data_IF_205691126842
#
_entry.id   IF_205691126842
#
_cell.length_a   1.000
_cell.length_b   1.000
_cell.length_c   1.000
_cell.angle_alpha   90.00
_cell.angle_beta   90.00
_cell.angle_gamma   90.00
#
_symmetry.space_group_name_H-M   'P 1'
#
loop_
_entity.id
_entity.type
_entity.pdbx_description
1 polymer ?
#
# COMPACT_ATOMS: atom_id res chain seq x y z
N UNK A 1 34.57 6.13 4.05
CA UNK A 1 33.04 6.28 4.82
C UNK A 1 31.72 5.93 3.95
N UNK A 2 31.58 5.93 2.44
CA UNK A 2 30.24 5.50 2.01
C UNK A 2 30.21 3.70 2.05
N UNK A 3 31.54 2.72 2.47
CA UNK A 3 30.71 1.02 3.06
C UNK A 3 30.44 0.91 4.23
N UNK A 4 30.53 1.86 4.94
CA UNK A 4 29.24 1.74 6.74
C UNK A 4 28.28 1.81 6.74
N UNK A 5 27.70 2.79 5.62
CA UNK A 5 25.77 2.74 5.89
C UNK A 5 25.38 1.89 5.21
N UNK A 6 25.85 0.75 4.12
CA UNK A 6 25.44 -0.02 3.64
C UNK A 6 25.33 -1.08 4.77
N UNK A 7 26.34 -1.42 5.71
CA UNK A 7 25.96 -2.42 6.57
C UNK A 7 25.27 -2.57 7.33
N UNK A 8 24.84 -0.69 8.18
CA UNK A 8 23.81 -0.54 8.90
C UNK A 8 22.66 -1.26 8.16
N UNK A 9 22.19 -0.85 7.36
CA UNK A 9 20.92 -1.25 6.16
C UNK A 9 20.81 -2.85 6.18
N UNK A 10 21.90 -3.69 6.14
CA UNK A 10 21.49 -5.18 5.94
C UNK A 10 21.35 -5.30 7.53
N UNK A 11 21.52 -5.34 8.45
CA UNK A 11 21.29 -5.65 9.86
C UNK A 11 19.71 -4.75 10.33
N UNK A 12 19.11 -4.99 9.84
CA UNK A 12 17.72 -4.86 9.73
C UNK A 12 17.08 -6.05 10.45
N UNK A 13 17.20 -4.82 11.67
CA UNK A 13 16.23 -5.89 12.76
C UNK A 13 15.06 -6.82 12.79
N UNK A 14 15.72 -8.35 12.88
CA UNK A 14 14.20 -9.10 13.17
C UNK A 14 13.22 -8.88 14.24
N UNK A 15 12.26 -7.62 13.69
CA UNK A 15 11.40 -7.29 14.76
C UNK A 15 10.09 -8.20 14.23
N UNK A 16 9.77 -9.49 14.87
CA UNK A 16 8.59 -10.22 15.22
C UNK A 16 7.62 -9.18 15.17
N UNK A 17 6.41 -8.80 14.03
CA UNK A 17 5.31 -7.66 14.36
C UNK A 17 4.75 -8.53 15.82
N UNK A 18 4.13 -7.40 16.71
CA UNK A 18 2.91 -8.22 17.85
C UNK A 18 1.56 -8.22 16.84
N UNK A 19 0.49 -9.54 17.15
CA UNK A 19 -0.33 -9.35 16.36
C UNK A 19 -1.57 -8.13 16.79
N UNK A 20 -2.15 -7.72 15.74
CA UNK A 20 -3.10 -7.02 15.67
C UNK A 20 -3.97 -6.72 17.04
N UNK A 21 -4.52 -5.97 17.39
CA UNK A 21 -5.72 -6.00 18.26
C UNK A 21 -6.79 -6.18 17.20
N UNK A 22 -8.06 -6.46 17.80
CA UNK A 22 -9.27 -6.53 17.10
C UNK A 22 -10.03 -5.53 17.93
N UNK A 23 -10.55 -4.44 16.94
CA UNK A 23 -11.97 -3.76 17.21
C UNK A 23 -12.93 -4.19 16.85
N UNK A 24 -14.21 -3.67 17.44
CA UNK A 24 -15.63 -3.37 17.04
C UNK A 24 -15.98 -2.82 16.08
N UNK A 25 -15.74 -2.72 14.91
CA UNK A 25 -16.01 -2.05 13.87
C UNK A 25 -16.75 -2.39 12.80
N UNK A 26 -17.53 -1.68 12.15
CA UNK A 26 -18.38 -1.44 11.11
C UNK A 26 -17.72 -2.24 9.86
N UNK A 27 -17.61 -3.23 8.91
CA UNK A 27 -16.36 -2.97 7.64
C UNK A 27 -16.94 -2.71 6.73
N UNK A 28 -18.44 -2.14 6.80
CA UNK A 28 -19.02 -1.64 5.55
C UNK A 28 -19.04 -0.49 5.39
N UNK A 29 -18.20 0.03 6.53
CA UNK A 29 -17.70 1.71 6.39
C UNK A 29 -16.30 2.12 6.31
N UNK A 30 -15.95 0.73 5.85
CA UNK A 30 -14.27 0.82 5.66
C UNK A 30 -13.97 1.52 4.66
N UNK A 31 -13.09 2.92 4.67
CA UNK A 31 -13.03 3.36 3.46
C UNK A 31 -11.27 3.73 3.22
N UNK A 32 -10.28 4.05 2.30
CA UNK A 32 -9.02 3.88 2.08
C UNK A 32 -8.57 5.38 1.46
N UNK A 33 -7.99 6.46 2.06
CA UNK A 33 -7.46 7.33 1.54
C UNK A 33 -6.26 7.43 1.09
N UNK A 34 -5.53 8.33 0.29
CA UNK A 34 -4.09 8.32 -0.29
C UNK A 34 -4.01 9.51 -0.76
N UNK A 35 -2.32 10.33 -0.84
CA UNK A 35 -1.84 11.28 -1.48
C UNK A 35 -0.75 10.43 -2.42
N UNK A 36 -0.61 11.18 -3.52
CA UNK A 36 0.99 10.79 -4.00
C UNK A 36 0.87 9.22 -4.65
N UNK A 37 1.84 8.39 -3.84
CA UNK A 37 2.38 7.31 -3.77
C UNK A 37 0.58 6.28 -3.19
N UNK A 38 0.68 6.99 -2.18
CA UNK A 38 -0.66 6.53 -1.55
C UNK A 38 -1.90 6.53 -2.27
N UNK A 39 -2.15 7.74 -3.24
CA UNK A 39 -3.20 7.71 -4.09
C UNK A 39 -3.15 6.74 -5.28
N UNK A 40 -2.27 6.74 -5.63
CA UNK A 40 -1.66 5.23 -6.65
C UNK A 40 -2.68 3.91 -6.09
N UNK A 41 -1.91 3.36 -4.69
CA UNK A 41 -2.74 2.64 -3.84
C UNK A 41 -3.71 2.74 -3.59
N UNK A 42 -4.60 3.85 -3.33
CA UNK A 42 -5.73 3.89 -2.58
C UNK A 42 -6.46 3.54 -4.14
N UNK A 43 -6.18 3.90 -5.44
CA UNK A 43 -6.74 3.35 -6.23
C UNK A 43 -6.62 1.99 -6.88
N UNK A 44 -5.57 1.04 -6.58
CA UNK A 44 -5.68 -0.13 -6.85
C UNK A 44 -6.51 -0.93 -6.10
N UNK A 45 -6.47 -0.46 -4.55
CA UNK A 45 -7.17 -1.17 -3.41
C UNK A 45 -8.85 -0.57 -4.04
N UNK A 46 -9.22 0.46 -4.39
CA UNK A 46 -10.56 0.82 -4.69
C UNK A 46 -10.63 -0.75 -6.24
N UNK A 47 -10.46 -0.64 -7.18
CA UNK A 47 -10.43 -1.64 -7.74
C UNK A 47 -10.73 -3.27 -7.51
N UNK A 48 -9.37 -3.39 -7.02
CA UNK A 48 -9.33 -5.22 -6.63
C UNK A 48 -10.39 -5.46 -4.93
N UNK A 49 -10.44 -4.54 -4.26
CA UNK A 49 -11.10 -4.96 -3.29
C UNK A 49 -12.85 -4.31 -3.14
N UNK A 50 -13.13 -3.88 -4.36
CA UNK A 50 -14.48 -2.90 -4.35
C UNK A 50 -15.77 -3.36 -3.63
N UNK A 51 -15.79 -5.12 -3.58
CA UNK A 51 -16.57 -5.41 -2.45
C UNK A 51 -16.12 -5.11 -0.74
N UNK A 52 -15.41 -4.72 -0.86
CA UNK A 52 -14.50 -5.17 1.23
C UNK A 52 -15.04 -3.83 1.25
N UNK A 53 -15.02 -2.25 0.50
CA UNK A 53 -14.62 -0.98 1.25
C UNK A 53 -15.93 -0.29 0.90
N UNK A 54 -16.04 0.36 1.22
CA UNK A 54 -16.98 1.47 1.25
C UNK A 54 -16.50 2.70 0.24
N UNK A 55 -15.27 2.85 -0.16
CA UNK A 55 -14.84 4.15 -0.42
C UNK A 55 -13.89 4.17 -0.75
N UNK A 56 -12.74 5.14 -1.99
CA UNK A 56 -11.21 5.36 -1.42
C UNK A 56 -11.00 7.11 -2.22
N UNK A 57 -10.56 7.50 -1.20
CA UNK A 57 -10.70 8.84 -1.32
C UNK A 57 -8.83 9.56 -2.10
N UNK A 58 -8.73 9.83 -3.16
CA UNK A 58 -7.25 10.14 -4.39
C UNK A 58 -7.12 11.31 -4.57
N UNK A 59 -5.72 11.89 -4.10
CA UNK A 59 -5.41 13.09 -4.07
C UNK A 59 -3.93 12.87 -4.58
N UNK A 60 -3.73 13.74 -5.98
CA UNK A 60 -2.43 13.34 -6.53
C UNK A 60 -1.87 12.28 -6.47
N UNK A 61 -3.02 10.80 -7.50
CA UNK A 61 -2.65 9.70 -7.53
C UNK A 61 -2.59 9.70 -9.13
N UNK A 62 -3.57 8.57 -9.35
CA UNK A 62 -3.68 8.61 -11.15
C UNK A 62 -3.88 6.97 -11.00
N UNK A 63 -4.94 6.78 -12.02
CA UNK A 63 -5.17 5.92 -13.33
C UNK A 63 -4.78 4.49 -12.38
N UNK A 64 -5.98 3.69 -12.38
CA UNK A 64 -5.39 1.99 -12.25
C UNK A 64 -4.71 1.57 -13.32
N UNK A 65 -3.72 1.03 -12.95
CA UNK A 65 -2.56 0.16 -13.75
C UNK A 65 -1.86 1.56 -14.51
N UNK A 66 -1.64 2.30 -14.21
CA UNK A 66 -0.79 3.72 -14.53
C UNK A 66 0.88 3.02 -14.78
N UNK A 67 1.27 2.12 -13.80
CA UNK A 67 2.74 2.14 -13.89
C UNK A 67 2.68 0.37 -14.51
N UNK A 68 2.13 -0.17 -15.46
CA UNK A 68 1.47 -1.41 -15.51
C UNK A 68 2.83 -1.79 -15.66
N UNK A 69 2.71 -3.30 -15.61
CA UNK A 69 3.43 -4.59 -15.63
C UNK A 69 3.35 -5.32 -17.26
N UNK A 70 3.93 -4.36 -18.32
CA UNK A 70 3.79 -4.98 -19.54
C UNK A 70 5.36 -5.42 -19.70
N UNK A 71 5.95 -6.14 -18.90
CA UNK A 71 7.23 -7.27 -19.39
C UNK A 71 5.74 -8.67 -19.84
N UNK A 72 5.05 -8.86 -20.61
CA UNK A 72 5.30 -9.79 -21.02
C UNK A 72 6.09 -9.93 -22.32
N UNK A 73 7.08 -10.58 -22.09
CA UNK A 73 7.67 -10.84 -23.33
C UNK A 73 6.84 -11.11 -25.05
N UNK A 74 6.80 -10.98 -25.77
CA UNK A 74 7.25 -11.51 -27.12
C UNK A 74 8.35 -11.08 -27.73
#
# INVERSE_FOLDING_TARGET
MMSISLIFLLIGCCFAAEKLASYNVDPSETSVPGISSGGYFATLVQVAFSASIKGAGIVAGGPYNCGGQMSYTN
#
